data_IF_790311258219
#
_entry.id   IF_790311258219
#
_cell.length_a   1.000
_cell.length_b   1.000
_cell.length_c   1.000
_cell.angle_alpha   90.00
_cell.angle_beta   90.00
_cell.angle_gamma   90.00
#
_symmetry.space_group_name_H-M   'P 1'
#
loop_
_entity.id
_entity.type
_entity.pdbx_description
1 polymer ?
#
# COMPACT_ATOMS: atom_id res chain seq x y z
N UNK A 1 26.57 24.81 15.66
CA UNK A 1 26.49 24.31 14.33
C UNK A 1 25.47 24.16 13.56
N UNK A 2 25.29 25.24 12.62
CA UNK A 2 24.13 25.67 11.90
C UNK A 2 23.96 24.41 10.76
N UNK A 3 23.23 23.64 11.03
CA UNK A 3 22.90 22.14 10.06
C UNK A 3 22.02 23.21 8.34
N UNK A 4 22.91 23.00 7.06
CA UNK A 4 22.62 23.05 5.97
C UNK A 4 20.81 22.85 5.75
N UNK A 5 20.27 23.79 5.20
CA UNK A 5 18.71 23.80 4.80
C UNK A 5 18.37 22.93 3.86
N UNK A 6 19.55 21.97 3.36
CA UNK A 6 19.35 21.09 2.55
C UNK A 6 18.52 19.43 2.72
N UNK A 7 19.19 19.37 4.36
CA UNK A 7 18.59 18.38 5.10
C UNK A 7 17.27 18.24 5.11
N UNK A 8 16.04 19.41 4.86
CA UNK A 8 14.78 19.46 4.81
C UNK A 8 13.86 18.61 3.73
N UNK A 9 14.95 18.50 2.78
CA UNK A 9 14.13 17.06 1.95
C UNK A 9 13.68 15.49 2.82
N UNK A 10 12.88 15.50 3.07
CA UNK A 10 11.22 15.17 2.82
C UNK A 10 11.11 14.37 2.70
N UNK A 11 11.48 13.10 2.72
CA UNK A 11 10.92 11.57 2.63
C UNK A 11 10.82 10.84 3.81
N UNK A 12 11.93 11.49 4.60
CA UNK A 12 12.44 10.87 6.07
C UNK A 12 11.82 11.09 7.38
N UNK A 13 11.43 12.08 7.40
CA UNK A 13 10.85 12.73 8.87
C UNK A 13 9.44 12.26 9.11
N UNK A 14 9.34 11.97 10.58
CA UNK A 14 8.35 11.89 11.17
C UNK A 14 7.27 12.86 10.92
N UNK A 15 5.78 13.05 10.74
CA UNK A 15 5.19 14.07 10.69
C UNK A 15 4.80 14.71 12.08
N UNK A 16 4.97 13.57 13.18
CA UNK A 16 4.57 14.18 14.81
C UNK A 16 5.48 14.63 15.89
N UNK A 17 6.85 13.88 15.47
CA UNK A 17 8.21 14.40 16.02
C UNK A 17 9.07 14.88 15.49
N UNK A 18 9.44 15.02 14.18
CA UNK A 18 10.47 15.26 13.42
C UNK A 18 11.23 15.53 13.02
N UNK A 19 11.64 14.17 13.36
CA UNK A 19 12.50 13.12 14.06
C UNK A 19 13.04 12.18 12.69
N UNK A 20 14.17 12.10 12.35
CA UNK A 20 14.57 11.18 11.20
C UNK A 20 13.49 9.76 11.35
N UNK A 21 12.87 9.72 10.44
CA UNK A 21 11.81 8.07 10.40
C UNK A 21 13.22 6.58 9.78
N UNK A 22 13.88 6.45 11.24
CA UNK A 22 14.32 5.41 11.20
C UNK A 22 13.28 4.41 11.49
N UNK A 23 12.87 3.80 10.62
CA UNK A 23 11.92 3.34 10.34
C UNK A 23 11.95 1.28 10.51
N UNK A 24 11.75 1.63 12.13
CA UNK A 24 11.39 -0.39 12.44
C UNK A 24 10.48 -1.66 11.76
N UNK A 25 11.10 -1.57 10.72
CA UNK A 25 11.19 -3.03 10.55
C UNK A 25 10.70 -4.05 11.14
N UNK A 26 9.50 -4.13 11.74
CA UNK A 26 9.25 -5.34 12.67
C UNK A 26 8.04 -6.00 12.04
N UNK A 27 6.90 -4.97 11.68
CA UNK A 27 6.09 -5.82 10.99
C UNK A 27 5.86 -5.04 9.13
N UNK A 28 4.77 -5.68 8.73
CA UNK A 28 4.56 -5.07 7.45
C UNK A 28 4.40 -3.56 7.85
N UNK A 29 4.22 -2.87 8.52
CA UNK A 29 3.79 -1.48 9.30
C UNK A 29 4.90 -0.79 9.65
N UNK A 30 5.84 -0.24 8.59
CA UNK A 30 6.89 0.38 9.22
C UNK A 30 6.48 1.77 10.31
N UNK A 31 7.44 1.79 11.90
CA UNK A 31 7.22 2.52 12.63
C UNK A 31 8.19 3.35 12.83
N UNK A 32 7.76 4.90 13.63
CA UNK A 32 8.74 5.76 13.79
C UNK A 32 9.24 5.23 15.21
N UNK A 33 11.26 4.99 15.04
CA UNK A 33 11.47 4.34 16.41
C UNK A 33 11.54 5.24 18.13
N UNK A 34 11.18 6.70 17.31
CA UNK A 34 10.88 7.76 18.29
C UNK A 34 9.97 7.56 19.21
N UNK A 35 8.46 7.70 18.57
CA UNK A 35 7.70 8.06 19.00
C UNK A 35 6.63 6.91 18.73
N UNK A 36 6.82 6.16 18.30
CA UNK A 36 6.43 4.70 18.12
C UNK A 36 4.81 4.73 16.85
N UNK A 37 4.66 5.94 16.12
CA UNK A 37 3.49 6.08 15.20
C UNK A 37 3.70 5.47 13.90
N UNK A 38 2.53 4.89 13.72
CA UNK A 38 2.74 4.42 12.45
C UNK A 38 2.96 4.89 11.13
N UNK A 39 3.71 4.37 10.50
CA UNK A 39 4.10 5.71 9.13
C UNK A 39 3.88 4.66 7.82
N UNK A 40 3.27 5.19 7.14
CA UNK A 40 3.24 4.85 5.51
C UNK A 40 4.09 5.55 4.58
N UNK A 41 3.92 4.97 3.14
CA UNK A 41 5.41 5.42 2.69
C UNK A 41 4.02 5.73 1.38
N UNK A 42 4.21 6.98 1.27
CA UNK A 42 2.96 7.74 0.03
C UNK A 42 4.35 6.89 -1.91
N UNK A 43 2.68 6.24 -2.29
CA UNK A 43 3.05 5.75 -3.60
C UNK A 43 3.76 6.83 -4.88
N UNK A 44 3.86 7.45 -5.05
CA UNK A 44 4.21 8.80 -5.74
C UNK A 44 5.11 9.44 -5.19
N UNK A 45 5.21 9.88 -4.17
CA UNK A 45 7.03 10.73 -4.17
C UNK A 45 7.63 9.90 -2.72
N UNK A 46 7.35 8.46 -2.22
CA UNK A 46 7.70 7.82 -1.47
C UNK A 46 8.56 8.55 0.14
N UNK A 47 7.62 9.49 0.33
CA UNK A 47 7.54 9.91 1.21
C UNK A 47 7.11 9.46 2.57
N UNK A 48 7.53 9.85 3.62
CA UNK A 48 7.03 9.48 4.73
C UNK A 48 5.20 10.07 5.09
N UNK A 49 3.93 9.55 5.32
CA UNK A 49 2.94 10.32 5.84
C UNK A 49 2.47 9.61 7.39
N UNK A 50 2.01 10.02 7.71
CA UNK A 50 0.91 9.72 8.91
C UNK A 50 -0.34 8.55 8.47
N UNK A 51 -0.85 7.84 9.67
CA UNK A 51 -1.61 6.56 9.24
C UNK A 51 -3.25 7.34 8.58
N UNK A 52 -3.66 8.56 9.29
CA UNK A 52 -4.20 9.32 8.95
C UNK A 52 -4.74 10.66 8.15
N UNK A 53 -3.84 10.42 7.25
CA UNK A 53 -3.78 11.47 6.36
C UNK A 53 -4.32 10.94 5.36
N UNK A 54 -5.09 11.13 5.14
CA UNK A 54 -5.99 11.07 4.02
C UNK A 54 -5.02 11.75 2.16
N UNK A 55 -4.03 12.85 2.14
CA UNK A 55 -3.11 13.30 1.36
C UNK A 55 -1.57 13.04 1.91
N UNK A 56 -0.89 13.02 1.05
CA UNK A 56 0.69 12.89 1.36
C UNK A 56 0.57 14.38 1.89
N UNK A 57 1.27 14.97 2.74
CA UNK A 57 1.58 16.29 2.96
C UNK A 57 2.94 16.60 2.45
N UNK A 58 3.80 16.26 1.45
CA UNK A 58 4.88 16.56 0.83
C UNK A 58 4.45 16.83 -0.65
N UNK A 59 4.22 15.78 -1.08
CA UNK A 59 3.02 15.87 -2.72
C UNK A 59 1.87 15.97 -2.82
N UNK A 60 0.82 16.24 -2.03
CA UNK A 60 -0.36 16.50 -2.03
C UNK A 60 -1.27 14.94 -2.79
N UNK A 61 -0.81 13.72 -3.12
CA UNK A 61 -1.47 12.74 -3.31
C UNK A 61 -2.35 11.83 -2.73
N UNK A 62 -3.27 11.83 -2.69
CA UNK A 62 -4.12 10.88 -2.01
C UNK A 62 -3.35 9.50 -2.26
N UNK A 63 -3.80 9.11 -0.77
CA UNK A 63 -3.40 7.84 0.15
C UNK A 63 -4.30 6.92 0.70
N UNK A 64 -5.45 7.71 0.65
CA UNK A 64 -6.52 6.08 0.26
C UNK A 64 -6.49 4.55 -0.17
N UNK A 65 -5.59 4.73 -1.03
CA UNK A 65 -5.62 3.78 -2.11
C UNK A 65 -4.94 2.83 -1.17
N UNK A 66 -4.78 1.84 -0.37
CA UNK A 66 -4.30 0.96 0.17
C UNK A 66 -3.24 0.46 -0.79
N UNK A 67 -2.36 -0.34 -0.03
CA UNK A 67 -1.08 -1.06 -0.69
C UNK A 67 -1.56 -1.85 -2.09
N UNK A 68 -0.72 -0.94 -3.34
CA UNK A 68 -0.88 -1.67 -4.61
C UNK A 68 -0.79 -2.99 -4.68
N UNK A 69 -1.97 -3.81 -4.31
CA UNK A 69 -1.72 -5.47 -4.72
C UNK A 69 -1.25 -5.28 -5.80
N UNK A 70 -0.10 -6.98 -5.76
CA UNK A 70 1.47 -6.88 -6.81
C UNK A 70 -0.18 -7.49 -8.11
N UNK A 71 0.49 -7.09 -9.39
CA UNK A 71 0.32 -7.86 -10.59
C UNK A 71 -0.26 -9.22 -10.12
N UNK A 72 0.48 -9.70 -9.91
CA UNK A 72 0.77 -11.54 -9.51
C UNK A 72 -0.69 -11.86 -8.93
N UNK A 73 -0.44 -11.72 -8.00
CA UNK A 73 -1.81 -11.78 -6.97
C UNK A 73 -3.32 -11.55 -7.92
N UNK A 74 -3.45 -10.56 -8.60
CA UNK A 74 -4.35 -10.65 -9.46
C UNK A 74 -4.30 -11.65 -10.69
N UNK A 75 -3.17 -12.25 -11.20
CA UNK A 75 -3.50 -13.31 -12.39
C UNK A 75 -3.57 -14.58 -11.65
N UNK A 76 -3.13 -14.92 -10.17
CA UNK A 76 -3.71 -15.99 -9.69
C UNK A 76 -5.03 -15.98 -9.20
N UNK A 77 -5.98 -15.03 -9.42
CA UNK A 77 -7.36 -14.72 -8.67
C UNK A 77 -7.72 -15.01 -9.80
N UNK A 78 -7.44 -14.53 -11.12
CA UNK A 78 -8.60 -15.10 -12.35
C UNK A 78 -8.00 -16.45 -12.75
N UNK A 79 -7.16 -17.13 -12.55
CA UNK A 79 -6.44 -18.56 -12.78
C UNK A 79 -7.41 -19.17 -12.49
N UNK A 80 -7.57 -18.95 -10.61
CA UNK A 80 -8.91 -19.72 -9.77
C UNK A 80 -10.10 -19.74 -10.33
N UNK A 81 -10.73 -18.76 -10.88
CA UNK A 81 -12.32 -18.20 -11.43
C UNK A 81 -12.48 -19.35 -12.77
N UNK A 82 -11.22 -19.66 -13.13
CA UNK A 82 -11.18 -20.42 -14.45
C UNK A 82 -12.14 -21.66 -14.34
N UNK A 83 -11.46 -23.02 -13.20
CA UNK A 83 -12.37 -23.78 -13.19
C UNK A 83 -13.95 -24.10 -12.45
N UNK A 84 -13.95 -22.50 -12.27
CA UNK A 84 -15.70 -22.26 -11.52
C UNK A 84 -16.31 -22.26 -12.78
N UNK A 85 -15.91 -21.04 -13.57
CA UNK A 85 -16.51 -20.45 -14.87
C UNK A 85 -16.51 -22.08 -15.85
N UNK A 86 -15.62 -22.67 -15.96
CA UNK A 86 -15.76 -24.11 -16.79
C UNK A 86 -16.98 -25.08 -16.32
N UNK A 87 -16.90 -25.21 -14.70
CA UNK A 87 -17.74 -25.68 -14.65
C UNK A 87 -19.35 -25.63 -14.62
N UNK A 88 -19.71 -24.27 -14.18
CA UNK A 88 -20.35 -23.75 -14.54
C UNK A 88 -20.96 -23.83 -16.15
N UNK A 89 -20.47 -23.71 -16.84
CA UNK A 89 -20.44 -23.83 -18.15
C UNK A 89 -21.09 -25.21 -18.87
N UNK A 90 -20.30 -25.88 -18.39
CA UNK A 90 -20.28 -27.06 -18.85
C UNK A 90 -21.86 -27.58 -17.86
N UNK A 91 -22.19 -27.26 -16.61
CA UNK A 91 -23.26 -27.58 -15.81
C UNK A 91 -24.73 -27.31 -16.76
N UNK A 92 -24.66 -26.03 -17.66
CA UNK A 92 -25.84 -25.27 -18.29
C UNK A 92 -25.88 -26.17 -18.92
N UNK A 93 -24.69 -26.47 -20.39
CA UNK A 93 -24.70 -27.09 -21.48
C UNK A 93 -25.43 -27.95 -21.14
N UNK A 94 -24.98 -28.79 -20.02
CA UNK A 94 -25.66 -30.23 -19.88
C UNK A 94 -27.42 -29.99 -19.41
N UNK A 95 -27.80 -29.00 -18.31
CA UNK A 95 -28.88 -29.22 -18.12
C UNK A 95 -29.78 -28.48 -19.66
N UNK A 96 -29.20 -27.90 -20.86
CA UNK A 96 -29.71 -27.63 -22.20
C UNK A 96 -29.95 -28.51 -23.09
N UNK A 97 -29.09 -29.60 -22.53
CA UNK A 97 -28.94 -31.25 -23.85
C UNK A 97 -30.28 -32.28 -23.07
N UNK A 98 -30.14 -32.15 -21.67
CA UNK A 98 -31.32 -33.04 -21.13
C UNK A 98 -33.07 -32.63 -20.96
N UNK A 99 -33.24 -31.36 -21.79
CA UNK A 99 -34.33 -30.97 -21.91
C UNK A 99 -35.20 -31.08 -22.96
#
# INVERSE_FOLDING_TARGET
MKLPPLALIAPSLCPRCDQPAMVLNHSEEGRCAHCGLQLHQCARCRGIAGPFDRFCGFCGHEMVQGTSRPLWWRLWFLAALLPVALGLAYGIAQAQVHR
#
